data_IF_584890926628
#
_entry.id   IF_584890926628
#
_cell.length_a   1.000
_cell.length_b   1.000
_cell.length_c   1.000
_cell.angle_alpha   90.00
_cell.angle_beta   90.00
_cell.angle_gamma   90.00
#
_symmetry.space_group_name_H-M   'P 1'
#
loop_
_entity.id
_entity.type
_entity.pdbx_description
1 polymer ?
#
# COMPACT_ATOMS: atom_id res chain seq x y z
N UNK A 1 8.89 -51.52 4.68
CA UNK A 1 7.75 -50.65 5.17
C UNK A 1 8.29 -49.07 5.21
N UNK A 2 7.20 -48.64 4.03
CA UNK A 2 7.35 -47.11 3.83
C UNK A 2 7.30 -46.13 4.99
N UNK A 3 7.77 -45.40 4.73
CA UNK A 3 7.74 -44.10 5.83
C UNK A 3 6.58 -43.10 5.62
N UNK A 4 5.26 -43.43 5.19
CA UNK A 4 4.66 -43.10 4.47
C UNK A 4 3.11 -43.22 5.34
N UNK A 5 2.87 -43.25 6.43
CA UNK A 5 2.13 -43.55 7.16
C UNK A 5 2.25 -43.13 8.59
N UNK A 6 3.03 -41.81 8.63
CA UNK A 6 3.04 -40.88 9.77
C UNK A 6 1.21 -40.15 9.74
N UNK A 7 0.71 -40.96 11.24
CA UNK A 7 -0.98 -40.16 11.54
C UNK A 7 -0.54 -38.81 11.48
N UNK A 8 -1.25 -38.06 9.96
CA UNK A 8 -1.48 -36.74 10.33
C UNK A 8 -2.61 -36.30 11.51
N UNK A 9 -1.26 -35.78 12.49
CA UNK A 9 -1.99 -35.01 13.52
C UNK A 9 -3.06 -33.85 12.89
N UNK A 10 -4.22 -34.52 13.49
CA UNK A 10 -5.44 -33.68 13.36
C UNK A 10 -5.39 -32.46 14.51
N UNK A 11 -6.09 -31.48 14.60
CA UNK A 11 -6.26 -30.26 15.52
C UNK A 11 -8.41 -30.12 15.41
N UNK A 12 -8.87 -30.21 16.50
CA UNK A 12 -10.56 -30.16 16.45
C UNK A 12 -10.83 -28.55 16.42
N UNK A 13 -10.30 -28.21 14.98
CA UNK A 13 -10.95 -26.67 14.46
C UNK A 13 -11.41 -26.99 13.57
N UNK A 14 -11.79 -25.83 12.68
CA UNK A 14 -12.47 -25.47 12.08
C UNK A 14 -13.72 -26.64 11.30
N UNK A 15 -14.88 -26.60 10.70
CA UNK A 15 -16.04 -27.48 10.36
C UNK A 15 -15.61 -27.99 9.15
N UNK A 16 -14.58 -27.78 8.45
CA UNK A 16 -14.04 -28.08 6.92
C UNK A 16 -12.47 -28.62 7.08
N UNK A 17 -12.30 -29.70 6.31
CA UNK A 17 -11.43 -29.92 6.20
C UNK A 17 -10.06 -29.86 5.88
N UNK A 18 -9.31 -28.74 6.46
CA UNK A 18 -8.34 -28.12 5.93
C UNK A 18 -6.63 -28.66 5.32
N UNK A 19 -6.40 -28.55 4.55
CA UNK A 19 -4.94 -28.64 4.11
C UNK A 19 -3.98 -28.09 5.37
N UNK A 20 -3.52 -28.73 6.41
CA UNK A 20 -2.09 -28.11 7.04
C UNK A 20 -1.34 -29.27 7.25
N UNK A 21 -0.13 -28.81 8.09
CA UNK A 21 0.90 -29.41 8.39
C UNK A 21 0.95 -29.26 9.99
N UNK A 22 0.73 -30.38 10.62
CA UNK A 22 0.57 -30.35 12.03
C UNK A 22 2.31 -30.01 12.74
N UNK A 23 3.47 -30.44 12.21
CA UNK A 23 5.02 -30.37 12.29
C UNK A 23 5.11 -28.40 12.03
N UNK A 24 4.06 -27.65 11.64
CA UNK A 24 4.49 -26.44 11.46
C UNK A 24 4.22 -25.88 13.01
N UNK A 25 3.08 -26.31 13.52
CA UNK A 25 2.52 -26.01 14.72
C UNK A 25 3.65 -26.43 16.13
N UNK A 26 4.13 -27.90 15.67
CA UNK A 26 5.29 -28.11 17.03
C UNK A 26 6.80 -28.09 16.77
N UNK A 27 7.09 -27.73 15.45
CA UNK A 27 8.28 -26.84 15.16
C UNK A 27 8.64 -25.12 15.08
N UNK A 28 7.87 -24.57 14.64
CA UNK A 28 7.74 -23.39 13.96
C UNK A 28 7.39 -22.47 15.05
N UNK A 29 8.79 -21.52 15.70
CA UNK A 29 9.09 -20.56 17.00
C UNK A 29 7.26 -19.93 17.07
N UNK A 30 6.93 -20.26 18.70
CA UNK A 30 6.27 -19.32 19.04
C UNK A 30 4.84 -19.89 18.97
N UNK A 31 4.69 -20.69 18.19
CA UNK A 31 3.42 -21.35 17.86
C UNK A 31 2.47 -22.39 19.18
N UNK A 32 3.49 -22.83 19.20
CA UNK A 32 3.22 -24.28 20.40
C UNK A 32 3.00 -23.38 22.24
N UNK A 33 1.53 -22.67 21.96
CA UNK A 33 0.91 -22.57 23.25
C UNK A 33 0.61 -23.23 23.93
N UNK A 34 -0.16 -22.96 24.93
CA UNK A 34 -1.46 -23.87 25.98
C UNK A 34 -2.59 -24.37 25.31
N UNK A 35 -3.22 -24.32 24.23
CA UNK A 35 -4.22 -24.53 23.15
C UNK A 35 -3.66 -25.32 22.25
N UNK A 36 -4.23 -26.87 22.37
CA UNK A 36 -3.65 -27.67 21.40
C UNK A 36 -3.72 -27.16 19.91
N UNK A 37 -2.88 -26.14 19.19
CA UNK A 37 -3.79 -26.80 17.22
C UNK A 37 -3.76 -25.16 17.06
N UNK A 38 -4.45 -24.41 17.85
CA UNK A 38 -4.81 -23.30 17.65
C UNK A 38 -4.42 -22.09 16.52
N UNK A 39 -3.05 -22.08 16.87
CA UNK A 39 -1.94 -21.66 16.17
C UNK A 39 -1.21 -21.97 14.57
N UNK A 40 -2.02 -23.36 14.56
CA UNK A 40 -1.72 -23.47 13.39
C UNK A 40 -2.01 -23.19 11.88
N UNK A 41 -0.85 -23.25 11.38
CA UNK A 41 -1.07 -22.23 10.58
C UNK A 41 -2.04 -23.05 8.75
N UNK A 42 -2.63 -22.28 8.42
CA UNK A 42 -3.42 -22.87 7.47
C UNK A 42 -2.89 -22.25 5.97
N UNK A 43 -2.49 -22.51 4.97
CA UNK A 43 -1.65 -21.84 3.81
C UNK A 43 -3.28 -21.50 2.73
N UNK A 44 -2.85 -20.93 1.68
CA UNK A 44 -3.76 -20.15 0.85
C UNK A 44 -3.24 -19.53 -0.08
N UNK A 45 -3.56 -19.84 -1.75
CA UNK A 45 -3.21 -18.94 -2.36
C UNK A 45 -3.60 -17.76 -2.44
N UNK A 46 -2.37 -16.80 -2.64
CA UNK A 46 -3.02 -15.33 -3.28
C UNK A 46 -4.18 -14.73 -3.77
N UNK A 47 -5.14 -15.85 -4.61
CA UNK A 47 -6.01 -15.53 -5.15
C UNK A 47 -7.54 -15.27 -4.00
N UNK A 48 -7.23 -16.01 -3.13
CA UNK A 48 -8.47 -16.39 -1.87
C UNK A 48 -8.37 -14.78 -1.18
N UNK A 49 -7.74 -13.95 -1.64
CA UNK A 49 -7.63 -12.15 -1.14
C UNK A 49 -8.84 -11.69 -2.42
N UNK A 50 -9.31 -12.44 -3.63
CA UNK A 50 -10.03 -11.88 -4.31
C UNK A 50 -11.51 -11.56 -4.03
N UNK A 51 -12.02 -12.39 -3.74
CA UNK A 51 -13.53 -12.67 -3.04
C UNK A 51 -13.55 -10.78 -2.07
N UNK A 52 -12.13 -10.77 -1.05
CA UNK A 52 -12.56 -10.17 0.41
C UNK A 52 -12.37 -8.37 -0.68
N UNK A 53 -11.04 -8.67 -1.31
CA UNK A 53 -11.04 -7.14 -2.11
C UNK A 53 -12.47 -6.39 -3.15
N UNK A 54 -12.86 -7.24 -3.37
CA UNK A 54 -13.99 -6.98 -4.79
C UNK A 54 -15.42 -7.03 -3.88
N UNK A 55 -15.58 -7.56 -3.78
CA UNK A 55 -17.35 -7.74 -2.56
C UNK A 55 -17.64 -6.92 -1.76
N UNK A 56 -18.72 -6.17 -1.75
CA UNK A 56 -18.94 -5.10 -1.57
C UNK A 56 -18.84 -4.90 0.35
N UNK A 57 -19.71 -6.50 0.98
CA UNK A 57 -19.46 -6.46 2.36
C UNK A 57 -18.71 -7.13 3.11
N UNK A 58 -17.34 -6.90 2.65
CA UNK A 58 -15.84 -6.91 3.05
C UNK A 58 -15.49 -5.77 3.02
N UNK A 59 -14.04 -5.52 3.92
CA UNK A 59 -13.38 -4.86 4.12
C UNK A 59 -11.87 -5.44 4.40
N UNK A 60 -11.22 -5.29 3.32
CA UNK A 60 -9.84 -5.86 2.83
C UNK A 60 -8.63 -4.59 3.50
N UNK A 61 -7.92 -4.73 4.62
CA UNK A 61 -7.15 -3.48 4.97
C UNK A 61 -5.92 -4.35 4.96
N UNK A 62 -4.65 -3.69 4.67
CA UNK A 62 -3.37 -3.86 4.72
C UNK A 62 -2.60 -2.35 5.78
N UNK A 63 -2.45 -3.49 7.26
CA UNK A 63 -1.48 -2.75 8.17
C UNK A 63 -0.03 -2.62 8.01
N UNK A 64 0.50 -3.18 6.80
CA UNK A 64 1.68 -3.50 6.39
C UNK A 64 2.08 -4.72 5.11
N UNK A 65 3.27 -4.33 4.45
CA UNK A 65 3.13 -4.73 3.36
C UNK A 65 2.82 -6.53 3.52
N UNK A 66 3.21 -7.03 4.44
CA UNK A 66 3.01 -8.90 4.77
C UNK A 66 1.83 -8.77 6.30
N UNK A 67 1.13 -8.26 6.41
CA UNK A 67 0.39 -8.00 7.51
C UNK A 67 -1.21 -7.47 7.10
N UNK A 68 -2.34 -7.90 6.78
CA UNK A 68 -4.01 -7.83 6.89
C UNK A 68 -4.79 -8.25 7.71
N UNK A 69 -6.21 -7.89 7.26
CA UNK A 69 -7.00 -8.03 8.17
C UNK A 69 -8.23 -7.77 6.69
N UNK A 70 -9.16 -9.41 6.99
CA UNK A 70 -10.60 -9.37 6.76
C UNK A 70 -11.56 -8.86 7.51
N UNK A 71 -12.64 -8.11 7.36
CA UNK A 71 -13.44 -7.76 8.17
C UNK A 71 -14.60 -8.06 7.20
N UNK A 72 -15.98 -8.46 7.87
CA UNK A 72 -17.36 -8.34 7.12
C UNK A 72 -18.34 -7.73 8.37
N UNK A 73 -18.46 -6.64 8.09
CA UNK A 73 -18.89 -5.58 9.16
C UNK A 73 -18.72 -6.05 10.20
N UNK A 74 -19.77 -6.14 11.16
CA UNK A 74 -20.15 -7.06 12.83
C UNK A 74 -20.43 -8.41 12.37
N UNK A 75 -19.85 -9.05 11.81
CA UNK A 75 -19.95 -10.67 11.83
C UNK A 75 -18.29 -11.63 12.30
N UNK A 76 -17.74 -10.61 11.66
CA UNK A 76 -16.10 -11.38 11.39
C UNK A 76 -15.05 -10.21 11.29
N UNK A 77 -14.37 -10.62 12.16
CA UNK A 77 -12.54 -9.99 11.50
C UNK A 77 -11.80 -10.98 11.51
N UNK A 78 -10.66 -11.33 10.61
CA UNK A 78 -9.40 -12.10 10.66
C UNK A 78 -7.86 -11.56 10.16
N UNK A 79 -7.07 -12.08 10.84
CA UNK A 79 -6.28 -11.50 10.35
C UNK A 79 -5.44 -12.67 9.58
N UNK A 80 -4.34 -11.84 8.77
CA UNK A 80 -3.53 -12.72 7.90
C UNK A 80 -2.24 -12.35 7.54
N UNK A 81 -1.48 -13.04 7.08
CA UNK A 81 0.28 -12.85 7.07
C UNK A 81 0.02 -13.42 4.97
N UNK A 82 1.07 -12.33 4.42
CA UNK A 82 1.23 -12.78 3.22
C UNK A 82 3.26 -13.39 3.43
N UNK A 83 3.23 -14.30 2.95
CA UNK A 83 4.78 -15.15 3.26
C UNK A 83 5.70 -14.54 2.17
N UNK A 84 6.75 -15.09 2.44
CA UNK A 84 7.67 -14.57 0.80
C UNK A 84 7.68 -15.39 -0.33
N UNK A 85 6.71 -16.81 -0.13
CA UNK A 85 6.44 -17.45 -1.25
C UNK A 85 5.01 -16.64 -1.81
N UNK A 86 4.58 -15.81 -1.07
CA UNK A 86 3.14 -14.73 -2.01
C UNK A 86 2.17 -15.92 -1.44
N UNK A 87 2.16 -16.79 -0.53
CA UNK A 87 1.27 -17.72 -0.15
C UNK A 87 0.87 -16.62 1.36
N UNK A 88 -0.80 -16.45 1.43
CA UNK A 88 -1.66 -16.10 2.32
C UNK A 88 -1.54 -16.95 3.50
N UNK A 89 -1.37 -16.42 4.85
CA UNK A 89 -1.83 -18.11 6.28
C UNK A 89 -2.41 -16.94 7.20
N UNK A 90 -3.18 -17.91 7.86
CA UNK A 90 -4.12 -17.51 9.00
C UNK A 90 -3.89 -18.99 9.88
N UNK A 91 -4.55 -18.44 11.04
CA UNK A 91 -4.26 -19.40 12.49
C UNK A 91 -5.67 -20.29 12.05
N UNK A 92 -5.61 -21.97 12.06
CA UNK A 92 -6.56 -22.41 11.95
C UNK A 92 -7.73 -22.32 13.31
N UNK A 93 -7.42 -22.11 14.49
CA UNK A 93 -8.28 -21.22 15.75
C UNK A 93 -8.81 -20.07 15.43
N UNK A 94 -8.31 -19.54 14.28
CA UNK A 94 -9.08 -17.93 14.08
C UNK A 94 -10.61 -18.25 12.61
N UNK A 95 -9.63 -18.85 11.50
CA UNK A 95 -10.30 -20.00 10.81
C UNK A 95 -11.75 -20.33 11.32
N UNK A 96 -11.59 -21.14 12.88
CA UNK A 96 -12.87 -21.78 13.48
C UNK A 96 -14.16 -20.82 13.69
N UNK A 97 -13.74 -19.72 13.72
CA UNK A 97 -14.62 -19.16 14.52
C UNK A 97 -15.84 -18.16 13.03
N UNK A 98 -15.02 -18.44 11.98
CA UNK A 98 -15.78 -18.22 10.46
C UNK A 98 -17.52 -19.18 10.33
N UNK A 99 -18.29 -18.30 9.87
CA UNK A 99 -19.19 -18.99 9.29
C UNK A 99 -18.77 -20.36 8.57
N UNK A 100 -19.45 -21.25 8.04
CA UNK A 100 -19.34 -22.47 7.36
C UNK A 100 -18.74 -22.34 5.70
N UNK A 101 -20.00 -21.14 5.05
CA UNK A 101 -19.68 -20.65 3.79
C UNK A 101 -18.12 -20.16 3.82
N UNK A 102 -18.12 -19.04 4.89
CA UNK A 102 -16.91 -18.59 4.82
C UNK A 102 -15.27 -19.12 5.19
N UNK A 103 -15.40 -20.42 5.57
CA UNK A 103 -14.82 -21.93 5.53
C UNK A 103 -14.12 -22.35 4.44
N UNK A 104 -15.65 -22.74 3.90
CA UNK A 104 -15.65 -23.32 2.54
C UNK A 104 -15.09 -22.86 1.01
N UNK A 105 -14.98 -21.33 1.14
CA UNK A 105 -14.48 -20.15 0.22
C UNK A 105 -12.76 -20.51 0.89
N UNK A 106 -12.91 -20.36 1.85
CA UNK A 106 -11.31 -20.01 2.58
C UNK A 106 -10.45 -21.54 2.07
N UNK A 107 -11.33 -22.93 2.07
CA UNK A 107 -10.91 -24.11 1.56
C UNK A 107 -10.80 -24.41 -0.37
N UNK A 108 -11.50 -23.58 -1.09
CA UNK A 108 -11.50 -23.52 -2.40
C UNK A 108 -9.85 -23.04 -2.85
N UNK A 109 -9.44 -22.50 -2.11
CA UNK A 109 -8.02 -22.03 -2.40
C UNK A 109 -6.59 -22.38 -0.99
N UNK A 110 -7.49 -23.13 -0.09
CA UNK A 110 -6.04 -23.93 0.45
C UNK A 110 -5.44 -24.89 -0.16
N UNK A 111 -4.20 -24.63 -0.03
CA UNK A 111 -2.62 -25.63 -0.35
C UNK A 111 -1.93 -25.75 0.14
N UNK A 112 -0.86 -26.94 0.52
CA UNK A 112 -0.34 -27.35 1.02
C UNK A 112 1.17 -26.24 1.58
N UNK A 113 1.01 -26.56 2.77
CA UNK A 113 2.16 -25.50 3.87
C UNK A 113 3.49 -25.47 2.85
N UNK A 114 4.03 -24.27 2.88
CA UNK A 114 5.78 -24.29 2.45
C UNK A 114 6.77 -23.72 3.40
N UNK A 115 6.08 -24.21 4.87
CA UNK A 115 6.41 -23.72 5.88
C UNK A 115 7.25 -22.63 6.42
N UNK A 116 6.84 -21.78 5.56
CA UNK A 116 7.51 -20.17 5.69
C UNK A 116 5.98 -19.52 6.22
N UNK A 117 6.72 -18.94 7.39
CA UNK A 117 5.79 -17.67 8.00
C UNK A 117 6.14 -16.06 7.85
N UNK A 118 7.55 -16.31 7.38
CA UNK A 118 8.34 -14.98 7.66
C UNK A 118 7.27 -13.42 6.77
N UNK A 119 7.03 -13.28 7.79
CA UNK A 119 6.13 -12.07 7.23
C UNK A 119 5.90 -11.07 8.35
N UNK A 120 5.45 -9.85 8.03
CA UNK A 120 5.16 -8.86 9.79
C UNK A 120 3.87 -9.07 10.26
N UNK A 121 3.08 -10.41 9.82
CA UNK A 121 2.05 -10.25 10.78
C UNK A 121 2.70 -11.74 11.66
N UNK A 122 3.24 -12.72 11.79
CA UNK A 122 4.07 -13.42 12.29
C UNK A 122 5.08 -12.93 13.05
N UNK A 123 5.48 -11.97 12.89
CA UNK A 123 6.59 -11.11 13.54
C UNK A 123 5.59 -10.11 14.48
N UNK A 124 4.55 -9.86 14.34
CA UNK A 124 4.06 -9.07 15.32
C UNK A 124 2.85 -9.89 16.35
N UNK A 125 2.76 -10.77 15.90
CA UNK A 125 1.75 -11.79 17.25
C UNK A 125 2.28 -12.38 17.68
N UNK A 126 3.88 -13.13 17.40
CA UNK A 126 4.36 -13.75 18.05
C UNK A 126 5.53 -13.52 18.82
N UNK A 127 6.79 -12.06 18.02
CA UNK A 127 7.75 -11.85 18.60
C UNK A 127 7.15 -10.25 19.20
N UNK A 128 6.17 -9.89 19.31
CA UNK A 128 6.06 -8.48 19.90
C UNK A 128 6.59 -7.37 19.29
N UNK A 129 6.45 -7.49 17.75
CA UNK A 129 7.35 -6.60 17.16
C UNK A 129 6.64 -5.73 16.41
N UNK A 130 6.19 -4.85 16.82
CA UNK A 130 4.82 -4.02 16.05
C UNK A 130 5.40 -3.83 14.90
N UNK A 131 4.23 -4.42 14.07
CA UNK A 131 4.31 -4.19 12.64
C UNK A 131 4.76 -2.25 12.19
N UNK A 132 5.63 -1.93 11.64
CA UNK A 132 5.42 -0.42 10.70
C UNK A 132 4.52 0.00 9.54
N UNK A 133 4.13 1.06 10.45
CA UNK A 133 3.01 1.91 9.61
C UNK A 133 3.36 1.42 7.46
N UNK A 134 1.78 1.11 7.01
CA UNK A 134 2.45 0.58 5.94
C UNK A 134 3.03 2.35 5.41
N UNK A 135 3.50 2.10 4.06
CA UNK A 135 4.74 3.19 3.21
C UNK A 135 3.78 4.33 3.08
N UNK A 136 1.99 3.77 2.33
CA UNK A 136 1.04 4.71 1.87
C UNK A 136 0.67 4.89 3.51
N UNK A 137 0.40 4.62 4.24
CA UNK A 137 -0.51 5.50 5.63
C UNK A 137 0.76 6.16 6.10
N UNK A 138 1.89 5.47 6.16
CA UNK A 138 3.51 6.94 6.15
C UNK A 138 2.98 8.39 5.41
N UNK A 139 2.54 7.81 4.17
CA UNK A 139 2.97 8.90 2.77
C UNK A 139 1.93 10.33 3.85
N UNK A 140 0.78 9.74 3.85
CA UNK A 140 -0.10 10.43 3.67
C UNK A 140 -0.09 11.45 5.62
N UNK A 141 0.22 10.62 6.34
CA UNK A 141 0.46 11.48 7.70
C UNK A 141 1.61 12.26 7.65
N UNK A 142 2.44 11.79 6.32
CA UNK A 142 3.81 13.31 6.07
C UNK A 142 3.23 14.22 5.42
N UNK A 143 1.89 14.14 4.22
CA UNK A 143 1.23 14.64 4.26
C UNK A 143 0.56 16.04 4.28
N UNK A 144 -0.27 15.20 5.58
CA UNK A 144 -0.60 15.53 6.86
C UNK A 144 -0.04 16.76 7.36
N UNK A 145 1.45 16.46 8.16
CA UNK A 145 1.85 17.76 8.73
C UNK A 145 2.49 17.93 7.82
N UNK A 146 2.86 17.91 6.60
CA UNK A 146 3.34 19.32 5.78
C UNK A 146 1.97 20.51 5.75
N UNK A 147 1.00 19.94 5.56
CA UNK A 147 -0.20 20.73 5.30
C UNK A 147 -0.16 21.80 6.73
N UNK A 148 -0.38 20.74 7.65
CA UNK A 148 -0.31 21.72 9.31
C UNK A 148 0.83 22.69 9.28
N UNK A 149 1.89 22.21 8.60
CA UNK A 149 3.45 22.81 8.80
C UNK A 149 3.06 24.60 7.61
N UNK A 150 2.68 24.35 6.92
CA UNK A 150 2.28 24.96 5.33
C UNK A 150 1.36 26.39 6.16
N UNK A 151 0.21 26.04 6.88
CA UNK A 151 -0.50 26.57 7.22
C UNK A 151 -0.01 27.27 8.50
N UNK A 152 0.42 27.16 9.43
CA UNK A 152 1.32 27.83 10.71
C UNK A 152 2.08 28.92 9.76
N UNK A 153 3.15 28.03 8.77
CA UNK A 153 4.26 28.97 8.52
C UNK A 153 3.95 30.16 7.54
N UNK A 154 3.34 30.00 6.70
CA UNK A 154 2.98 30.61 5.26
C UNK A 154 0.85 30.87 5.49
N UNK A 155 0.18 30.78 6.44
CA UNK A 155 -0.82 31.03 7.01
C UNK A 155 -1.91 30.72 5.69
N UNK A 156 -1.47 29.72 4.61
CA UNK A 156 -2.37 29.16 3.80
C UNK A 156 -2.37 27.64 3.00
N UNK A 157 -3.71 27.19 2.53
CA UNK A 157 -3.92 25.94 2.39
C UNK A 157 -2.76 25.61 1.11
N UNK A 158 -1.44 24.81 1.32
CA UNK A 158 -1.03 24.25 -0.09
C UNK A 158 -1.77 23.32 -0.97
N UNK A 159 -3.06 22.90 -0.26
CA UNK A 159 -3.43 22.06 -0.77
C UNK A 159 -5.26 22.23 -1.01
N UNK A 160 -6.35 22.13 -1.41
CA UNK A 160 -7.42 22.32 -1.83
C UNK A 160 -8.09 21.20 -0.52
N UNK A 161 -9.18 21.93 0.55
CA UNK A 161 -9.63 20.95 1.10
C UNK A 161 -10.72 20.76 0.68
N UNK A 162 -11.21 19.19 0.23
CA UNK A 162 -13.13 19.35 -0.16
C UNK A 162 -12.71 17.51 1.05
N UNK A 163 -14.14 17.46 1.42
CA UNK A 163 -14.60 16.17 2.42
C UNK A 163 -13.95 15.18 1.73
N UNK A 164 -14.37 15.39 0.43
CA UNK A 164 -13.95 14.37 -1.05
C UNK A 164 -12.82 13.82 -0.93
N UNK A 165 -11.54 14.77 -0.56
CA UNK A 165 -10.53 13.79 -0.63
C UNK A 165 -10.49 13.20 0.60
N UNK A 166 -10.94 13.59 1.79
CA UNK A 166 -11.01 12.51 2.44
C UNK A 166 -11.41 10.99 2.40
N UNK A 167 -12.60 11.24 2.00
CA UNK A 167 -12.82 9.76 1.63
C UNK A 167 -12.28 8.97 0.81
N UNK A 168 -11.38 9.65 0.08
CA UNK A 168 -10.25 9.30 -0.98
C UNK A 168 -9.33 8.47 -0.26
N UNK A 169 -8.50 9.08 0.77
CA UNK A 169 -7.68 8.66 1.55
C UNK A 169 -8.30 7.21 2.06
N UNK A 170 -9.23 7.88 2.84
CA UNK A 170 -9.72 6.58 3.70
C UNK A 170 -9.83 4.94 2.29
N UNK A 171 -10.15 5.15 1.30
CA UNK A 171 -10.52 4.15 0.29
C UNK A 171 -8.83 3.94 -0.55
N UNK A 172 -8.02 4.29 -0.10
CA UNK A 172 -6.54 4.09 -0.78
C UNK A 172 -6.35 2.84 -0.12
N UNK A 173 -6.01 1.93 -0.57
CA UNK A 173 -5.57 0.51 -0.04
C UNK A 173 -4.10 0.14 -1.03
N UNK A 174 -3.25 -0.53 -0.43
CA UNK A 174 -2.21 -1.09 -1.20
C UNK A 174 -2.57 -2.35 -1.79
N UNK A 175 -2.43 -2.18 -3.80
CA UNK A 175 -2.78 -3.11 -4.19
C UNK A 175 -1.73 -4.81 -3.83
N UNK A 176 -2.89 -5.95 -3.47
CA UNK A 176 -2.23 -7.07 -3.39
C UNK A 176 -2.21 -7.91 -4.83
N UNK A 177 -2.88 -7.05 -5.79
CA UNK A 177 -2.84 -7.49 -7.48
C UNK A 177 -2.30 -6.63 -7.75
N UNK A 178 -0.98 -6.71 -8.50
CA UNK A 178 -0.39 -6.04 -9.77
C UNK A 178 -0.88 -5.82 -10.88
N UNK A 179 -1.93 -6.20 -11.13
CA UNK A 179 -2.26 -6.04 -12.46
C UNK A 179 -2.80 -4.51 -12.56
N UNK A 180 -3.29 -4.06 -13.86
CA UNK A 180 -3.37 -2.60 -14.00
C UNK A 180 -4.95 -2.31 -14.23
N UNK A 181 -5.56 -3.25 -13.86
CA UNK A 181 -7.36 -3.40 -13.34
C UNK A 181 -7.37 -2.67 -12.12
N UNK A 182 -6.41 -2.87 -11.05
CA UNK A 182 -6.35 -2.89 -9.67
C UNK A 182 -5.00 -1.95 -8.98
N UNK A 183 -4.07 -1.55 -10.20
CA UNK A 183 -3.04 -1.10 -9.77
C UNK A 183 -3.70 0.96 -10.07
N UNK A 184 -4.46 0.60 -11.67
CA UNK A 184 -5.03 2.18 -11.89
C UNK A 184 -5.44 2.43 -11.28
N UNK A 185 -6.62 2.29 -10.41
CA UNK A 185 -7.44 3.08 -9.82
C UNK A 185 -7.05 3.69 -8.33
N UNK A 186 -5.71 2.97 -8.21
CA UNK A 186 -4.93 3.11 -6.79
C UNK A 186 -4.34 5.00 -7.02
N UNK A 187 -3.03 4.60 -8.32
CA UNK A 187 -2.70 5.50 -9.08
C UNK A 187 -3.52 6.55 -9.37
N UNK A 188 -5.05 6.79 -10.07
CA UNK A 188 -5.66 7.76 -10.01
C UNK A 188 -6.04 8.29 -8.97
N UNK A 189 -6.49 7.72 -7.75
CA UNK A 189 -6.60 8.04 -6.11
C UNK A 189 -5.44 8.78 -5.98
N UNK A 190 -4.16 8.28 -5.15
CA UNK A 190 -3.07 9.14 -5.47
C UNK A 190 -2.80 10.55 -6.09
N UNK A 191 -3.21 10.56 -7.20
CA UNK A 191 -2.66 11.21 -8.29
C UNK A 191 -3.85 12.61 -7.81
N UNK A 192 -4.87 12.13 -7.61
CA UNK A 192 -6.10 13.59 -6.90
C UNK A 192 -5.77 13.65 -6.05
N UNK A 193 -4.92 12.96 -4.62
CA UNK A 193 -4.96 13.32 -3.55
C UNK A 193 -3.33 14.54 -3.68
N UNK A 194 -2.68 13.55 -4.50
CA UNK A 194 -1.35 14.85 -4.32
C UNK A 194 -0.88 15.46 -5.30
N UNK A 195 -1.27 15.26 -6.33
CA UNK A 195 -1.11 16.10 -7.69
C UNK A 195 -2.45 17.39 -7.70
N UNK A 196 -3.48 16.99 -8.24
CA UNK A 196 -4.86 17.60 -8.85
C UNK A 196 -5.08 19.01 -7.42
N UNK A 197 -4.83 18.18 -6.06
CA UNK A 197 -5.58 18.95 -5.18
C UNK A 197 -4.58 19.72 -4.80
N UNK A 198 -3.50 20.32 -5.32
CA UNK A 198 -2.81 21.60 -5.69
C UNK A 198 -3.54 22.53 -5.15
N UNK A 199 -2.95 23.71 -4.49
CA UNK A 199 -4.03 24.70 -4.77
C UNK A 199 -2.85 25.95 -5.72
N UNK A 200 -3.10 25.97 -6.86
CA UNK A 200 -2.68 26.46 -7.88
C UNK A 200 -2.65 28.15 -7.64
N UNK A 201 -3.71 28.48 -6.95
CA UNK A 201 -3.92 29.76 -6.25
C UNK A 201 -3.31 30.57 -5.16
N UNK A 202 -3.21 29.73 -4.38
CA UNK A 202 -2.16 29.39 -3.35
C UNK A 202 -0.93 29.55 -3.39
N UNK A 203 -0.49 28.98 -4.40
CA UNK A 203 1.10 28.37 -5.08
C UNK A 203 1.08 30.36 -5.57
N UNK A 204 0.34 30.43 -6.70
CA UNK A 204 0.59 31.40 -7.72
C UNK A 204 0.60 33.03 -6.53
N UNK A 205 -0.03 32.87 -5.22
CA UNK A 205 0.08 34.57 -4.27
C UNK A 205 1.40 33.98 -3.65
N UNK A 206 1.92 33.34 -3.18
CA UNK A 206 3.16 32.88 -2.54
C UNK A 206 4.40 33.31 -3.25
N UNK A 207 4.00 32.74 -5.05
CA UNK A 207 5.42 33.38 -5.73
C UNK A 207 5.18 34.40 -6.38
N UNK A 208 4.36 35.52 -5.76
CA UNK A 208 4.18 37.12 -6.93
C UNK A 208 5.12 37.81 -6.38
N UNK A 209 5.61 37.56 -5.42
CA UNK A 209 6.73 38.66 -5.04
C UNK A 209 7.84 37.93 -5.40
N UNK A 210 8.10 37.42 -5.95
CA UNK A 210 9.48 36.19 -6.46
C UNK A 210 9.87 35.93 -8.08
N UNK A 211 8.75 35.85 -7.93
CA UNK A 211 8.47 35.64 -9.78
C UNK A 211 7.49 36.24 -10.69
N UNK A 212 7.96 36.77 -11.82
CA UNK A 212 7.25 37.16 -13.09
C UNK A 212 6.02 37.29 -13.32
N UNK A 213 5.15 37.90 -12.77
CA UNK A 213 3.45 37.80 -13.61
C UNK A 213 2.88 37.38 -14.66
N UNK A 214 4.20 37.45 -15.64
CA UNK A 214 3.66 36.99 -17.03
C UNK A 214 4.24 35.02 -16.70
N UNK A 215 5.38 35.49 -15.73
CA UNK A 215 5.54 33.29 -16.48
C UNK A 215 4.60 32.73 -15.42
N UNK A 216 4.35 33.63 -14.38
CA UNK A 216 3.24 32.72 -13.42
C UNK A 216 1.83 32.41 -14.44
N UNK A 217 1.60 32.96 -15.10
CA UNK A 217 0.10 33.27 -15.83
C UNK A 217 0.21 31.51 -16.48
N UNK A 218 1.22 30.92 -17.35
CA UNK A 218 1.25 29.89 -17.76
C UNK A 218 1.44 28.68 -17.49
N UNK A 219 1.93 28.83 -16.23
CA UNK A 219 2.45 27.44 -15.24
C UNK A 219 1.11 26.68 -14.76
N UNK A 220 1.36 25.25 -14.61
CA UNK A 220 0.24 24.01 -14.34
C UNK A 220 0.75 23.97 -12.86
N UNK A 221 -0.05 23.62 -12.52
CA UNK A 221 0.25 23.27 -10.84
C UNK A 221 1.34 22.25 -10.53
N UNK A 222 1.83 21.27 -11.06
CA UNK A 222 3.31 21.01 -10.60
C UNK A 222 4.43 21.63 -10.83
N UNK A 223 4.32 22.46 -12.05
CA UNK A 223 5.40 23.68 -12.04
C UNK A 223 5.13 24.30 -10.68
N UNK A 224 4.58 25.29 -11.05
CA UNK A 224 4.01 25.93 -9.69
C UNK A 224 4.61 25.72 -8.45
N UNK A 225 4.47 24.18 -8.60
CA UNK A 225 5.04 23.50 -6.83
C UNK A 225 6.40 23.64 -6.98
N UNK A 226 7.01 22.87 -7.94
CA UNK A 226 8.41 22.87 -8.36
C UNK A 226 9.23 24.51 -7.55
N UNK A 227 8.42 25.61 -8.62
CA UNK A 227 9.00 27.25 -7.95
C UNK A 227 8.28 27.25 -6.83
N UNK A 228 7.50 27.21 -6.13
CA UNK A 228 7.29 27.21 -4.59
C UNK A 228 8.23 26.80 -3.52
N UNK A 229 8.94 25.40 -4.43
CA UNK A 229 9.68 24.55 -3.85
C UNK A 229 11.05 25.73 -3.60
N UNK A 230 11.67 26.06 -4.62
CA UNK A 230 12.81 26.64 -5.04
C UNK A 230 13.08 28.07 -4.52
N UNK A 231 11.84 29.06 -4.85
CA UNK A 231 11.79 30.36 -4.83
C UNK A 231 11.32 30.87 -3.21
N UNK A 232 10.28 30.16 -2.42
CA UNK A 232 10.10 29.90 -1.52
C UNK A 232 10.24 29.21 -0.35
N UNK A 233 10.27 27.98 -0.66
CA UNK A 233 11.31 27.19 0.40
C UNK A 233 12.54 27.00 0.22
N UNK A 234 13.03 27.86 -0.93
CA UNK A 234 15.00 27.80 -0.93
C UNK A 234 15.45 26.73 -0.90
N UNK A 235 14.54 25.37 -1.47
CA UNK A 235 14.94 23.73 -1.40
C UNK A 235 16.33 24.04 -2.70
N UNK A 236 17.57 23.84 -2.38
CA UNK A 236 18.25 23.62 -3.81
C UNK A 236 18.16 22.74 -4.64
N UNK A 237 17.79 21.71 -3.99
CA UNK A 237 17.37 20.22 -5.10
C UNK A 237 15.75 20.50 -5.17
N UNK A 238 14.98 20.97 -5.68
CA UNK A 238 13.60 21.46 -5.68
C UNK A 238 12.78 20.53 -6.65
N UNK A 239 13.85 20.28 -8.15
CA UNK A 239 13.51 19.62 -9.14
C UNK A 239 13.54 18.10 -8.89
N UNK A 240 14.32 17.35 -7.73
CA UNK A 240 14.28 16.14 -7.29
C UNK A 240 13.37 16.23 -6.67
N UNK A 241 12.81 16.74 -5.55
CA UNK A 241 12.29 16.83 -4.53
C UNK A 241 10.49 16.93 -5.28
N UNK A 242 10.41 17.91 -6.34
CA UNK A 242 9.07 17.77 -6.98
C UNK A 242 8.92 16.60 -8.07
N UNK A 243 10.21 16.13 -8.64
CA UNK A 243 10.20 14.59 -8.97
C UNK A 243 9.61 13.46 -9.29
N UNK A 244 9.28 13.44 -7.78
CA UNK A 244 8.12 11.81 -7.81
C UNK A 244 6.88 12.26 -8.15
N UNK A 245 6.17 13.71 -7.88
CA UNK A 245 4.59 14.15 -8.15
C UNK A 245 4.54 14.09 -9.54
N UNK A 246 5.65 14.83 -10.54
CA UNK A 246 5.43 14.22 -12.10
C UNK A 246 5.96 12.86 -12.36
N UNK A 247 6.31 11.90 -12.05
CA UNK A 247 6.18 10.37 -11.82
C UNK A 247 4.89 10.00 -11.61
N UNK A 248 4.40 10.38 -10.69
CA UNK A 248 2.89 10.32 -10.33
C UNK A 248 1.85 10.09 -11.44
N UNK A 249 2.10 11.83 -11.82
CA UNK A 249 1.16 12.07 -12.72
C UNK A 249 1.63 11.33 -14.02
N UNK A 250 2.54 11.25 -14.61
CA UNK A 250 3.09 10.52 -15.91
C UNK A 250 2.46 8.49 -15.87
N UNK A 251 2.52 8.49 -14.44
CA UNK A 251 2.07 7.23 -14.09
C UNK A 251 -0.08 6.91 -14.50
N UNK A 252 0.08 8.07 -13.82
CA UNK A 252 -1.92 8.24 -13.85
C UNK A 252 -2.28 8.20 -15.54
N UNK A 253 -1.04 9.06 -16.16
CA UNK A 253 -1.46 8.91 -17.52
C UNK A 253 -0.82 7.78 -18.38
N UNK A 254 -0.02 6.71 -17.94
CA UNK A 254 -0.39 5.37 -18.40
C UNK A 254 -1.76 4.70 -18.03
N UNK A 255 -2.09 4.75 -17.24
CA UNK A 255 -3.08 4.43 -15.96
C UNK A 255 -4.50 4.77 -16.92
N UNK A 256 -4.55 5.75 -17.41
CA UNK A 256 -5.76 6.55 -18.47
C UNK A 256 -5.70 6.15 -19.96
N UNK A 257 -6.91 5.14 -20.00
CA UNK A 257 -6.77 4.34 -21.18
C UNK A 257 -7.33 5.40 -22.85
N UNK A 258 -6.79 4.17 -23.78
CA UNK A 258 -6.27 4.63 -25.13
C UNK A 258 -5.35 5.58 -25.42
N UNK A 259 -3.47 5.08 -24.95
CA UNK A 259 -2.42 5.87 -25.42
C UNK A 259 -1.79 4.64 -26.38
N UNK A 260 -1.17 4.90 -27.91
CA UNK A 260 -0.46 3.66 -28.47
C UNK A 260 0.44 2.74 -27.69
N UNK A 261 0.79 1.48 -27.81
CA UNK A 261 1.80 0.56 -26.78
C UNK A 261 3.24 1.36 -27.17
N UNK A 262 3.62 2.39 -28.38
CA UNK A 262 5.07 2.89 -28.30
C UNK A 262 4.93 4.08 -27.59
N UNK A 263 3.55 5.01 -27.42
CA UNK A 263 3.72 5.76 -26.17
C UNK A 263 3.71 5.24 -24.59
N UNK A 264 3.24 4.14 -24.31
CA UNK A 264 2.76 4.04 -22.71
C UNK A 264 4.49 3.14 -23.00
N UNK A 265 5.25 2.52 -23.30
CA UNK A 265 6.50 1.88 -23.53
C UNK A 265 7.59 3.07 -23.31
N UNK A 266 7.82 4.07 -23.88
CA UNK A 266 7.94 5.35 -23.46
C UNK A 266 8.01 6.15 -22.17
N UNK A 267 6.57 6.01 -21.79
CA UNK A 267 5.74 6.87 -20.47
C UNK A 267 6.84 5.85 -19.64
N UNK A 268 6.97 4.52 -19.54
CA UNK A 268 7.15 3.68 -18.75
C UNK A 268 8.63 3.85 -18.69
N UNK A 269 9.55 3.93 -19.85
CA UNK A 269 10.81 4.13 -19.39
C UNK A 269 11.44 5.20 -19.07
N UNK A 270 10.63 5.99 -19.01
CA UNK A 270 10.44 7.54 -18.28
C UNK A 270 10.21 7.21 -17.10
N UNK A 271 9.47 6.75 -16.37
CA UNK A 271 9.10 6.42 -14.95
C UNK A 271 10.50 5.68 -14.29
N UNK A 272 10.90 4.68 -15.03
CA UNK A 272 11.89 3.80 -14.76
C UNK A 272 13.48 4.54 -13.83
N UNK A 273 13.62 5.51 -15.52
CA UNK A 273 14.41 6.08 -15.59
C UNK A 273 14.54 7.23 -14.58
N UNK A 274 13.27 7.71 -13.88
CA UNK A 274 13.36 8.71 -13.17
C UNK A 274 13.42 8.39 -11.74
N UNK A 275 12.79 7.12 -11.44
CA UNK A 275 12.83 6.53 -10.50
C UNK A 275 14.16 5.57 -10.36
N UNK A 276 15.11 5.61 -10.92
CA UNK A 276 16.33 4.80 -10.66
C UNK A 276 16.37 3.27 -10.67
N UNK A 277 15.67 2.87 -11.58
CA UNK A 277 15.29 1.39 -11.94
C UNK A 277 15.19 1.30 -13.29
N UNK A 278 15.78 -0.09 -13.81
CA UNK A 278 15.91 -0.77 -14.42
C UNK A 278 14.74 -0.19 -15.70
N UNK A 279 15.51 0.48 -16.62
CA UNK A 279 14.82 0.97 -18.07
C UNK A 279 13.70 -0.02 -18.25
N UNK A 280 13.33 -1.23 -18.90
CA UNK A 280 12.83 -2.14 -18.79
C UNK A 280 11.85 -2.58 -18.25
N UNK A 281 11.88 -2.01 -16.56
CA UNK A 281 10.96 -2.71 -15.74
C UNK A 281 9.87 -2.72 -15.50
N UNK A 282 8.69 -3.94 -15.74
CA UNK A 282 7.56 -3.94 -15.89
C UNK A 282 6.72 -4.26 -14.98
N UNK A 283 7.71 -4.19 -13.43
CA UNK A 283 6.90 -5.22 -12.46
C UNK A 283 6.53 -3.98 -11.62
N UNK A 284 5.15 -3.84 -11.88
CA UNK A 284 4.38 -2.36 -11.14
C UNK A 284 5.04 -2.39 -9.75
N UNK A 285 4.61 -3.60 -8.86
CA UNK A 285 4.91 -3.48 -7.37
C UNK A 285 6.51 -2.84 -6.94
N UNK A 286 7.19 -3.07 -7.83
CA UNK A 286 8.69 -2.55 -7.91
C UNK A 286 8.16 -0.47 -8.14
N UNK A 287 8.00 -0.43 -8.88
CA UNK A 287 7.40 0.55 -9.61
C UNK A 287 6.50 1.62 -8.31
N UNK A 288 5.87 1.43 -7.98
CA UNK A 288 4.58 1.24 -7.05
C UNK A 288 5.61 2.17 -5.81
N UNK A 289 6.50 0.92 -5.29
CA UNK A 289 6.83 0.82 -4.12
C UNK A 289 8.04 2.06 -4.06
N UNK A 290 8.73 2.19 -5.50
CA UNK A 290 9.89 3.01 -5.31
C UNK A 290 9.06 4.37 -5.41
N UNK A 291 7.93 4.77 -6.35
CA UNK A 291 7.50 5.90 -6.21
C UNK A 291 7.02 6.28 -5.03
N UNK A 292 6.10 5.25 -3.90
CA UNK A 292 5.69 6.08 -2.85
C UNK A 292 6.86 6.74 -1.47
N UNK A 293 7.94 5.55 -2.05
CA UNK A 293 9.08 5.59 -1.02
C UNK A 293 9.80 7.09 -1.45
N UNK A 294 9.92 7.34 -2.70
CA UNK A 294 10.18 8.94 -3.47
C UNK A 294 9.11 10.05 -2.92
N UNK A 295 8.20 10.14 -2.52
CA UNK A 295 7.30 10.73 -2.47
C UNK A 295 7.55 11.10 -0.38
N UNK A 296 7.51 9.89 -0.06
CA UNK A 296 8.17 9.85 0.95
C UNK A 296 9.29 10.59 1.80
N UNK A 297 10.44 10.76 0.87
CA UNK A 297 11.39 11.54 1.25
C UNK A 297 11.16 12.78 0.75
N UNK A 298 10.36 12.98 -0.36
CA UNK A 298 9.94 14.25 -0.93
C UNK A 298 9.44 15.13 0.09
N UNK A 299 8.48 14.92 1.14
CA UNK A 299 7.50 15.62 1.84
C UNK A 299 8.14 15.54 3.55
N UNK A 300 9.11 14.63 3.30
CA UNK A 300 10.39 14.80 4.67
C UNK A 300 11.21 16.53 4.28
N UNK A 301 11.61 16.39 3.01
CA UNK A 301 12.38 17.86 3.20
C UNK A 301 11.07 18.23 3.24
N UNK A 302 9.94 18.69 2.24
CA UNK A 302 9.42 19.82 2.12
C UNK A 302 9.03 20.08 4.22
N UNK A 303 8.56 19.22 4.77
CA UNK A 303 8.31 19.18 6.10
C UNK A 303 9.52 19.76 6.92
N UNK A 304 10.69 19.56 6.94
CA UNK A 304 11.61 19.97 7.36
C UNK A 304 12.07 21.68 7.03
N UNK A 305 12.08 22.14 5.85
CA UNK A 305 12.00 23.30 5.65
C UNK A 305 11.40 24.55 5.75
N UNK A 306 9.54 23.93 5.93
CA UNK A 306 8.70 24.29 6.90
C UNK A 306 8.83 24.44 8.40
N UNK A 307 9.44 23.57 9.12
CA UNK A 307 9.12 23.98 10.27
C UNK A 307 10.77 24.14 10.83
N UNK A 308 12.06 24.38 9.86
CA UNK A 308 13.01 25.61 10.08
C UNK A 308 12.71 26.97 10.39
#
# INVERSE_FOLDING_TARGET
>A
LSLKQEFKKRFDYAKVEFLYDHIDYDNIPGLRRGDDGFLTPVFFNLAVLNKYSQHPDYRLDLFSKTYGRIEKKDEFKISFGINRNRKVFMWLGDIDGLSLNEQHYLRSENVESDHDLCSEFYESQMDLQFSNPSPENTLFRLRWKVIQACQRKRQGDLYKFSGEISQVIENIDRPVFWQEKHINPVIEALNRVMVESLNSKFLKDELRSVVDKGELKNLRSLKLFEKWLEKVLQISNSSDVSLPFYVLYDFRVLSSHLISDSKKNEILKSINKRLELLENNENYEVIYDALINRLIESYKVILAELQA
#
